data_IF_231963491916
#
_entry.id   IF_231963491916
#
_cell.length_a   1.000
_cell.length_b   1.000
_cell.length_c   1.000
_cell.angle_alpha   90.00
_cell.angle_beta   90.00
_cell.angle_gamma   90.00
#
_symmetry.space_group_name_H-M   'P 1'
#
loop_
_entity.id
_entity.type
_entity.pdbx_description
1 polymer ?
#
# COMPACT_ATOMS: atom_id res chain seq x y z
N UNK A 1 -26.36 51.45 -24.34
CA UNK A 1 -27.32 49.97 -24.54
C UNK A 1 -26.55 49.03 -23.81
N UNK A 2 -26.85 48.48 -22.25
CA UNK A 2 -26.51 47.72 -21.83
C UNK A 2 -26.92 46.30 -22.20
N UNK A 3 -26.25 45.17 -22.24
CA UNK A 3 -27.03 44.03 -22.00
C UNK A 3 -26.01 43.14 -20.99
N UNK A 4 -26.88 42.51 -19.98
CA UNK A 4 -26.33 41.75 -18.87
C UNK A 4 -26.21 40.69 -19.42
N UNK A 5 -25.47 39.75 -19.02
CA UNK A 5 -24.90 38.12 -19.36
C UNK A 5 -25.20 37.70 -18.24
N UNK A 6 -26.24 36.82 -17.88
CA UNK A 6 -26.82 35.64 -17.22
C UNK A 6 -25.93 34.81 -16.44
N UNK A 7 -25.84 34.17 -15.15
CA UNK A 7 -25.72 33.35 -14.42
C UNK A 7 -26.53 32.29 -14.65
N UNK A 8 -25.67 30.94 -14.67
CA UNK A 8 -26.37 30.02 -15.04
C UNK A 8 -25.57 28.77 -15.23
N UNK A 9 -24.97 27.66 -14.62
CA UNK A 9 -25.54 27.01 -13.43
C UNK A 9 -24.03 26.30 -13.13
N UNK A 10 -24.38 26.20 -11.80
CA UNK A 10 -23.02 25.18 -10.94
C UNK A 10 -23.70 24.11 -11.10
N UNK A 11 -23.05 23.10 -12.30
CA UNK A 11 -22.92 21.60 -11.99
C UNK A 11 -22.53 21.00 -10.79
N UNK A 12 -23.14 20.47 -9.64
CA UNK A 12 -22.29 20.31 -8.60
C UNK A 12 -22.12 18.54 -9.39
N UNK A 13 -20.64 18.79 -9.34
CA UNK A 13 -20.72 16.97 -9.40
C UNK A 13 -19.91 16.39 -7.72
N UNK A 14 -20.87 15.68 -7.62
CA UNK A 14 -21.18 15.16 -6.32
C UNK A 14 -20.20 13.71 -6.96
N UNK A 15 -19.11 13.97 -6.60
CA UNK A 15 -17.77 13.49 -6.40
C UNK A 15 -17.94 12.35 -5.26
N UNK A 16 -18.44 11.06 -5.58
CA UNK A 16 -18.89 9.82 -4.78
C UNK A 16 -17.50 9.73 -4.25
N UNK A 17 -17.26 10.56 -2.96
CA UNK A 17 -15.75 9.92 -2.14
C UNK A 17 -16.58 8.79 -1.19
N UNK A 18 -15.80 8.07 -2.02
CA UNK A 18 -16.22 6.79 -1.54
C UNK A 18 -14.59 6.51 -0.11
N UNK A 19 -15.99 6.25 1.08
CA UNK A 19 -15.35 6.09 2.24
C UNK A 19 -14.41 5.41 2.72
N UNK A 20 -12.85 6.43 2.30
CA UNK A 20 -11.47 5.98 2.55
C UNK A 20 -11.64 6.00 4.12
N UNK A 21 -12.07 5.45 5.03
CA UNK A 21 -11.37 5.17 6.46
C UNK A 21 -9.98 5.56 7.12
N UNK A 22 -9.91 6.89 6.61
CA UNK A 22 -8.53 7.47 6.86
C UNK A 22 -8.18 7.12 8.29
N UNK A 23 -6.91 6.71 9.00
CA UNK A 23 -6.94 6.70 10.17
C UNK A 23 -5.53 7.50 10.33
N UNK A 24 -5.44 8.57 11.14
CA UNK A 24 -4.77 10.03 10.73
C UNK A 24 -3.11 9.32 11.01
N UNK A 25 -2.18 10.16 10.77
CA UNK A 25 -0.66 9.83 10.29
C UNK A 25 -0.30 10.69 10.92
N UNK A 26 0.89 11.72 11.71
CA UNK A 26 1.80 12.91 11.28
C UNK A 26 3.02 12.24 9.98
N UNK A 27 3.01 13.89 9.50
CA UNK A 27 4.72 13.28 8.27
C UNK A 27 3.67 13.40 7.18
N UNK A 28 2.50 12.83 6.73
CA UNK A 28 1.96 13.24 5.52
C UNK A 28 2.07 11.35 4.75
N UNK A 29 2.08 10.69 6.07
CA UNK A 29 1.37 9.13 5.60
C UNK A 29 0.63 8.71 6.49
N UNK A 30 -0.70 7.83 5.44
CA UNK A 30 -2.13 7.84 6.38
C UNK A 30 -2.55 6.15 5.99
N UNK A 31 -2.53 5.42 6.79
CA UNK A 31 -3.28 3.97 6.78
C UNK A 31 -4.32 4.12 5.95
N UNK A 32 -5.04 3.26 4.54
CA UNK A 32 -5.55 3.30 3.80
C UNK A 32 -6.15 1.69 3.60
N UNK A 33 -7.20 1.62 3.99
CA UNK A 33 -7.97 0.40 3.85
C UNK A 33 -8.39 -0.04 1.95
N UNK A 34 -7.92 -1.27 1.83
CA UNK A 34 -7.80 -2.21 0.47
C UNK A 34 -9.19 -2.93 0.54
N UNK A 35 -9.77 -2.53 0.70
CA UNK A 35 -11.08 -3.67 0.62
C UNK A 35 -11.11 -5.15 -0.21
N UNK A 36 -10.51 -4.53 -0.99
CA UNK A 36 -10.32 -6.24 -2.03
C UNK A 36 -9.83 -7.66 -1.43
N UNK A 37 -8.89 -7.14 -0.24
CA UNK A 37 -8.25 -8.30 0.53
C UNK A 37 -8.61 -8.22 1.71
N UNK A 38 -10.31 -7.89 2.16
CA UNK A 38 -10.42 -8.08 2.85
C UNK A 38 -11.13 -9.47 3.28
N UNK A 39 -11.08 -9.87 4.32
CA UNK A 39 -11.32 -11.26 4.66
C UNK A 39 -10.23 -12.29 4.19
N UNK A 40 -9.67 -11.79 3.78
CA UNK A 40 -8.02 -13.00 3.16
C UNK A 40 -7.02 -12.73 3.99
N UNK A 41 -6.40 -13.19 4.67
CA UNK A 41 -4.86 -13.00 5.46
C UNK A 41 -4.06 -14.24 4.49
N UNK A 42 -2.49 -13.58 4.29
CA UNK A 42 -1.54 -14.39 4.11
C UNK A 42 -1.12 -15.46 5.03
N UNK A 43 -1.11 -16.63 4.75
CA UNK A 43 -0.37 -17.73 6.17
C UNK A 43 1.08 -17.54 6.02
N UNK A 44 1.71 -16.82 5.61
CA UNK A 44 3.12 -16.50 5.71
C UNK A 44 3.50 -16.50 7.19
N UNK A 45 4.53 -16.89 7.60
CA UNK A 45 5.20 -17.09 8.78
C UNK A 45 6.16 -16.13 9.24
N UNK A 46 6.37 -14.69 8.90
CA UNK A 46 6.86 -13.91 9.15
C UNK A 46 5.91 -12.78 9.69
N UNK A 47 4.63 -12.81 10.03
CA UNK A 47 3.98 -11.77 10.72
C UNK A 47 3.75 -11.89 11.88
N UNK A 48 4.26 -10.57 12.61
CA UNK A 48 3.92 -10.88 14.26
C UNK A 48 2.59 -10.51 14.42
N UNK A 49 1.46 -11.62 14.94
CA UNK A 49 0.06 -11.54 15.40
C UNK A 49 0.35 -11.16 17.16
N UNK A 50 -0.60 -10.37 17.40
CA UNK A 50 -0.89 -10.54 18.87
C UNK A 50 -2.14 -9.72 18.92
N UNK A 51 -3.12 -9.86 20.30
CA UNK A 51 -4.04 -9.30 20.47
C UNK A 51 -3.78 -8.25 20.93
N UNK A 52 -5.50 -6.94 19.83
CA UNK A 52 -5.26 -5.64 20.14
C UNK A 52 -7.08 -5.31 20.38
N UNK A 53 -7.15 -4.76 20.75
CA UNK A 53 -8.62 -4.22 21.41
C UNK A 53 -9.03 -3.35 20.14
N UNK A 54 -8.86 -2.56 19.26
CA UNK A 54 -8.85 -1.62 18.54
C UNK A 54 -8.02 -1.49 17.12
N UNK A 55 -8.44 -1.72 15.99
CA UNK A 55 -7.72 -1.35 14.68
C UNK A 55 -6.80 0.15 14.97
N UNK A 56 -6.88 0.91 15.58
CA UNK A 56 -6.29 2.18 15.96
C UNK A 56 -4.87 1.55 16.58
N UNK A 57 -4.86 -0.01 17.56
CA UNK A 57 -4.35 0.07 18.74
C UNK A 57 -2.65 -1.01 17.35
N UNK A 58 -3.57 -1.83 16.36
CA UNK A 58 -2.70 -2.11 15.34
C UNK A 58 -1.77 -0.88 14.36
N UNK A 59 -2.72 -0.40 13.99
CA UNK A 59 -1.75 0.97 12.89
C UNK A 59 -0.66 1.56 13.74
N UNK A 60 -0.78 2.05 14.89
CA UNK A 60 0.01 2.49 16.44
C UNK A 60 0.97 1.08 16.21
N UNK A 61 0.64 -0.10 16.48
CA UNK A 61 2.03 -0.94 16.54
C UNK A 61 2.49 -0.97 15.48
N UNK A 62 1.91 -1.02 13.95
CA UNK A 62 2.62 -1.06 12.95
C UNK A 62 3.41 0.05 12.58
N UNK A 63 2.99 1.03 12.59
CA UNK A 63 3.79 2.56 12.67
C UNK A 63 5.14 2.77 13.59
N UNK A 64 5.09 2.16 15.22
CA UNK A 64 6.06 2.17 15.88
C UNK A 64 7.72 0.93 15.21
N UNK A 65 6.51 0.07 14.48
CA UNK A 65 7.55 -0.86 13.73
C UNK A 65 8.15 -0.46 12.21
N UNK A 66 9.55 -0.17 12.23
CA UNK A 66 9.76 0.50 11.18
C UNK A 66 9.59 -0.77 9.81
N UNK A 67 9.68 -1.75 9.98
CA UNK A 67 9.42 -2.78 8.95
C UNK A 67 7.96 -3.20 8.41
N UNK A 68 7.37 -2.64 9.31
CA UNK A 68 5.79 -2.81 9.20
C UNK A 68 5.69 -1.68 7.89
N UNK A 69 4.69 -2.40 7.49
CA UNK A 69 4.35 -1.35 5.70
C UNK A 69 2.93 -2.12 5.72
N UNK A 70 2.09 -3.40 6.40
CA UNK A 70 0.91 -3.11 6.22
C UNK A 70 0.51 -4.17 7.35
N UNK A 71 -0.48 -4.10 7.23
CA UNK A 71 -0.91 -4.91 8.80
C UNK A 71 -2.70 -5.22 8.40
N UNK A 72 -3.15 -6.89 9.12
CA UNK A 72 -4.46 -6.91 9.26
C UNK A 72 -5.34 -6.81 10.51
N UNK A 73 -6.40 -6.44 10.94
CA UNK A 73 -6.78 -6.04 12.06
C UNK A 73 -8.22 -6.96 11.81
N UNK A 74 -8.48 -8.21 12.82
CA UNK A 74 -9.55 -8.93 12.62
C UNK A 74 -10.74 -8.42 13.78
N UNK A 75 -11.84 -7.88 13.43
CA UNK A 75 -13.03 -7.55 14.48
C UNK A 75 -13.53 -8.76 15.41
N UNK A 76 -13.21 -9.99 14.72
CA UNK A 76 -14.06 -10.77 15.40
C UNK A 76 -12.96 -11.75 16.64
N UNK A 77 -11.64 -11.93 16.23
CA UNK A 77 -11.07 -11.89 17.24
C UNK A 77 -9.88 -11.30 18.16
N UNK A 78 -10.10 -10.26 17.15
CA UNK A 78 -9.24 -8.99 18.30
C UNK A 78 -7.89 -9.42 18.12
N UNK A 79 -7.44 -9.91 16.64
CA UNK A 79 -5.96 -9.78 16.62
C UNK A 79 -5.57 -8.81 15.27
N UNK A 80 -4.01 -8.38 15.54
CA UNK A 80 -3.52 -7.64 14.65
C UNK A 80 -2.62 -8.49 14.07
N UNK A 81 -1.94 -8.39 13.34
CA UNK A 81 -1.30 -9.34 12.03
C UNK A 81 -0.30 -8.19 11.79
N UNK A 82 0.87 -7.80 11.98
CA UNK A 82 1.80 -6.67 11.21
C UNK A 82 2.52 -7.69 9.95
N UNK A 83 2.59 -6.99 8.89
CA UNK A 83 2.88 -7.30 7.40
C UNK A 83 4.16 -6.45 7.36
N UNK A 84 5.89 -7.31 6.68
CA UNK A 84 6.63 -6.49 6.43
C UNK A 84 6.05 -6.09 4.72
N UNK A 85 5.54 -7.39 4.41
CA UNK A 85 5.17 -6.64 2.47
C UNK A 85 3.83 -6.18 2.60
N UNK A 86 3.34 -4.90 1.14
CA UNK A 86 2.15 -5.02 0.94
C UNK A 86 1.43 -5.81 0.21
N UNK A 87 0.51 -6.44 0.20
CA UNK A 87 -0.65 -7.42 -0.16
C UNK A 87 -0.94 -6.33 -1.41
N UNK A 88 -0.53 -6.70 -2.74
CA UNK A 88 -1.02 -6.35 -4.04
C UNK A 88 -1.59 -7.44 -4.69
N UNK A 89 -1.74 -8.30 -4.80
CA UNK A 89 -2.53 -9.49 -5.67
C UNK A 89 -2.79 -10.41 -4.23
N UNK A 90 -4.37 -11.10 -4.65
CA UNK A 90 -4.43 -12.34 -3.76
C UNK A 90 -3.92 -13.36 -4.47
N UNK A 91 -3.17 -13.95 -3.18
CA UNK A 91 -2.10 -15.43 -3.82
C UNK A 91 -2.59 -16.48 -3.79
N UNK A 92 -2.27 -18.00 -3.74
CA UNK A 92 -1.91 -18.71 -4.05
C UNK A 92 -2.50 -19.01 -2.42
N UNK A 93 -1.54 -18.10 -1.71
CA UNK A 93 -1.40 -18.77 -0.37
C UNK A 93 -2.27 -18.04 0.70
N UNK A 94 -3.04 -17.47 -0.09
CA UNK A 94 -4.27 -16.78 1.26
C UNK A 94 -5.35 -17.44 2.01
N UNK A 95 -5.76 -17.70 2.72
CA UNK A 95 -6.90 -18.43 3.65
C UNK A 95 -7.79 -16.77 3.60
N UNK A 96 -9.24 -17.51 4.20
CA UNK A 96 -10.37 -17.00 4.53
C UNK A 96 -9.99 -16.49 5.86
N UNK A 97 -10.11 -15.16 6.29
CA UNK A 97 -10.21 -14.68 7.81
C UNK A 97 -11.21 -13.74 8.30
N UNK A 98 -12.60 -14.42 7.94
CA UNK A 98 -13.70 -13.72 8.01
C UNK A 98 -13.86 -12.74 9.19
N UNK A 99 -13.90 -11.15 8.95
CA UNK A 99 -14.03 -10.10 10.21
C UNK A 99 -12.57 -9.19 9.65
N UNK A 100 -11.60 -9.81 9.38
CA UNK A 100 -10.07 -9.42 9.15
C UNK A 100 -10.10 -7.91 8.11
N UNK A 101 -9.89 -6.85 8.39
CA UNK A 101 -9.69 -5.95 7.07
C UNK A 101 -8.15 -5.56 6.97
N UNK A 102 -7.66 -5.44 5.55
CA UNK A 102 -6.67 -4.99 5.75
C UNK A 102 -5.87 -3.12 5.19
N UNK A 103 -4.99 -2.92 5.78
CA UNK A 103 -4.77 -1.92 5.91
C UNK A 103 -3.25 -1.84 5.24
N UNK A 104 -2.86 -0.67 4.88
CA UNK A 104 -1.62 -0.35 4.23
C UNK A 104 -0.91 1.01 3.75
N UNK A 105 0.38 1.41 4.17
CA UNK A 105 0.91 2.50 4.30
C UNK A 105 0.55 3.58 3.31
N UNK A 106 -0.10 4.75 3.04
CA UNK A 106 0.33 5.18 2.16
C UNK A 106 1.25 6.28 2.46
N UNK A 107 2.40 6.78 1.73
CA UNK A 107 2.89 8.02 1.97
C UNK A 107 3.18 8.94 0.59
N UNK A 108 2.59 10.19 0.87
CA UNK A 108 2.86 11.18 -0.49
C UNK A 108 4.25 11.03 -1.17
N UNK A 109 5.12 10.47 -0.31
CA UNK A 109 6.58 9.92 -1.23
C UNK A 109 6.49 9.35 -1.98
N UNK A 110 5.65 8.37 -1.86
CA UNK A 110 5.43 6.91 -2.62
C UNK A 110 3.99 6.38 -3.58
N UNK A 111 3.57 7.19 -4.41
CA UNK A 111 1.96 7.21 -4.83
C UNK A 111 2.17 5.91 -5.18
N UNK A 112 0.80 5.48 -4.70
CA UNK A 112 0.20 4.16 -5.00
C UNK A 112 -0.66 4.24 -6.51
N UNK A 113 -1.42 5.31 -6.97
CA UNK A 113 -1.72 5.15 -8.28
C UNK A 113 -0.69 4.92 -9.22
N UNK A 114 0.50 5.34 -9.30
CA UNK A 114 1.61 5.06 -10.17
C UNK A 114 2.50 3.63 -9.96
N UNK A 115 1.53 2.81 -8.81
CA UNK A 115 2.07 1.53 -8.77
C UNK A 115 3.38 1.11 -7.88
N UNK A 116 3.89 2.18 -7.11
CA UNK A 116 4.48 2.46 -6.08
C UNK A 116 4.42 1.21 -4.80
N UNK A 117 5.30 0.68 -4.22
CA UNK A 117 5.29 0.03 -2.97
C UNK A 117 6.57 0.79 -2.35
N UNK A 118 5.94 1.07 -1.13
CA UNK A 118 7.01 1.46 -0.28
C UNK A 118 8.48 0.20 0.89
N UNK A 119 9.14 0.32 1.22
CA UNK A 119 9.76 -0.30 2.07
C UNK A 119 10.55 0.46 3.27
N UNK A 120 9.27 0.55 4.32
CA UNK A 120 10.27 1.76 5.13
C UNK A 120 11.00 1.36 6.41
N UNK A 121 12.04 0.03 5.79
CA UNK A 121 13.13 -0.42 6.60
C UNK A 121 14.20 0.44 6.20
N UNK A 122 14.21 0.20 4.52
CA UNK A 122 15.34 1.07 3.61
C UNK A 122 14.76 2.26 3.41
N UNK A 123 13.72 2.92 3.88
CA UNK A 123 12.99 4.04 3.32
C UNK A 123 12.69 4.06 1.68
N UNK A 124 12.80 3.02 0.74
CA UNK A 124 12.93 3.24 -0.61
C UNK A 124 11.89 2.67 -1.14
N UNK A 125 10.84 3.52 -2.13
CA UNK A 125 9.94 2.82 -3.01
C UNK A 125 10.51 2.63 -4.27
N UNK A 126 9.39 1.51 -4.61
CA UNK A 126 9.80 0.70 -5.84
C UNK A 126 8.84 0.59 -6.28
N UNK A 127 8.48 0.36 -7.97
CA UNK A 127 7.68 0.03 -9.15
C UNK A 127 7.63 -1.26 -9.27
N UNK A 128 6.95 -1.71 -8.91
CA UNK A 128 7.21 -3.37 -9.82
C UNK A 128 6.19 -3.05 -10.82
N UNK A 129 7.62 -3.66 -12.13
CA UNK A 129 6.68 -3.69 -13.76
C UNK A 129 6.75 -4.65 -13.91
N UNK A 130 5.43 -5.52 -14.38
CA UNK A 130 5.38 -6.94 -14.72
C UNK A 130 4.93 -7.03 -16.24
N UNK A 131 4.89 -5.94 -16.79
CA UNK A 131 4.63 -6.09 -18.31
C UNK A 131 4.50 -4.27 -18.69
N UNK A 132 5.22 -4.65 -20.45
CA UNK A 132 5.72 -5.67 -21.01
C UNK A 132 7.12 -6.00 -19.76
N UNK A 133 7.26 -6.89 -20.43
CA UNK A 133 9.17 -7.84 -20.27
C UNK A 133 9.91 -6.67 -20.98
N UNK A 134 10.68 -5.94 -20.41
CA UNK A 134 11.67 -5.08 -21.30
C UNK A 134 13.09 -5.32 -20.91
N UNK A 135 14.07 -5.65 -22.18
CA UNK A 135 15.32 -6.11 -21.67
C UNK A 135 15.71 -4.73 -21.01
N UNK A 136 17.10 -4.99 -20.34
CA UNK A 136 17.89 -4.02 -19.92
C UNK A 136 17.96 -2.83 -20.58
N UNK A 137 18.49 -2.38 -21.43
CA UNK A 137 18.16 -0.91 -21.97
C UNK A 137 17.08 -0.39 -22.13
N UNK A 138 15.86 -0.98 -22.83
CA UNK A 138 14.43 -0.10 -22.86
C UNK A 138 14.02 -0.23 -20.99
N UNK A 139 13.98 -0.92 -20.33
CA UNK A 139 13.84 -0.65 -18.89
C UNK A 139 14.93 0.17 -18.04
N UNK A 140 15.75 0.42 -18.68
CA UNK A 140 16.55 1.59 -18.03
C UNK A 140 16.22 3.33 -18.73
N UNK A 141 15.86 3.14 -20.33
CA UNK A 141 15.54 4.53 -20.69
C UNK A 141 13.85 4.13 -20.15
N UNK A 142 12.96 3.46 -19.91
CA UNK A 142 11.91 3.78 -19.04
C UNK A 142 11.94 4.35 -18.07
N UNK A 143 13.10 4.13 -16.90
CA UNK A 143 12.87 4.52 -15.84
C UNK A 143 13.48 6.16 -16.19
N UNK A 144 14.27 6.34 -16.81
CA UNK A 144 14.95 7.48 -16.82
C UNK A 144 13.73 8.74 -17.75
N UNK A 145 12.96 8.02 -18.27
CA UNK A 145 11.99 9.11 -19.43
C UNK A 145 10.80 9.20 -18.44
N UNK A 146 10.69 8.56 -17.11
CA UNK A 146 9.61 8.99 -16.33
C UNK A 146 10.26 9.82 -15.01
N UNK A 147 11.90 10.12 -15.53
CA UNK A 147 12.53 10.61 -13.92
C UNK A 147 12.95 9.83 -13.06
N UNK A 148 12.94 8.36 -13.11
CA UNK A 148 13.31 7.22 -11.82
C UNK A 148 14.97 6.76 -12.34
N UNK A 149 15.23 5.92 -11.78
CA UNK A 149 16.48 5.14 -12.10
C UNK A 149 16.24 3.37 -11.91
N UNK A 150 16.85 2.63 -12.65
CA UNK A 150 16.72 1.08 -12.25
C UNK A 150 16.79 1.02 -10.58
N UNK A 151 16.15 0.01 -9.81
CA UNK A 151 16.16 -0.58 -8.75
C UNK A 151 17.82 -0.73 -8.55
N UNK A 152 18.66 0.01 -7.55
CA UNK A 152 19.63 -1.02 -6.68
C UNK A 152 19.58 -1.64 -5.92
N UNK A 153 19.85 -2.54 -6.13
CA UNK A 153 19.49 -3.74 -5.16
C UNK A 153 20.98 -3.58 -3.96
N UNK A 154 21.25 -2.76 -3.93
CA UNK A 154 22.06 -2.63 -2.29
C UNK A 154 21.78 -1.98 -0.97
N UNK A 155 21.44 -2.08 0.00
CA UNK A 155 22.34 -3.34 0.71
C UNK A 155 21.42 -4.25 0.70
N UNK A 156 22.12 -5.53 1.21
CA UNK A 156 21.40 -7.13 0.70
C UNK A 156 19.73 -6.97 1.79
N UNK A 157 19.35 -5.85 2.89
CA UNK A 157 18.56 -6.09 2.87
C UNK A 157 17.02 -5.98 1.86
N UNK A 158 17.58 -4.37 1.04
CA UNK A 158 16.74 -4.03 -0.33
C UNK A 158 16.48 -5.60 -0.67
N UNK A 159 18.17 -6.29 -1.36
CA UNK A 159 17.45 -7.37 -1.99
C UNK A 159 16.86 -8.51 -1.54
N UNK A 160 16.73 -8.76 -0.22
CA UNK A 160 15.68 -9.51 0.27
C UNK A 160 14.60 -9.14 0.64
N UNK A 161 14.12 -8.03 1.15
CA UNK A 161 12.58 -7.07 0.82
C UNK A 161 12.18 -7.68 -0.97
N UNK A 162 12.85 -7.59 -1.39
CA UNK A 162 12.29 -7.30 -3.21
C UNK A 162 12.09 -8.98 -3.42
N UNK A 163 13.12 -9.67 -3.37
CA UNK A 163 12.87 -11.09 -3.75
C UNK A 163 12.04 -11.96 -2.76
N UNK A 164 11.53 -11.68 -1.71
CA UNK A 164 10.39 -12.28 -0.77
C UNK A 164 9.16 -11.52 -1.04
N UNK A 165 8.95 -9.56 -1.36
CA UNK A 165 8.13 -9.24 -2.23
C UNK A 165 7.37 -9.82 -3.38
N UNK A 166 8.30 -10.06 -4.26
CA UNK A 166 7.98 -10.30 -5.47
C UNK A 166 7.33 -12.40 -5.65
N UNK A 167 8.38 -12.88 -4.54
CA UNK A 167 7.65 -14.54 -4.23
C UNK A 167 6.18 -14.49 -3.63
N UNK A 168 5.97 -13.47 -3.08
CA UNK A 168 4.44 -13.04 -2.54
C UNK A 168 3.34 -12.27 -3.18
N UNK A 169 3.90 -12.24 -4.13
CA UNK A 169 2.49 -11.19 -5.23
C UNK A 169 2.85 -11.74 -7.02
N UNK A 170 3.33 -12.95 -6.90
CA UNK A 170 3.20 -13.73 -8.48
C UNK A 170 2.48 -14.59 -8.11
#
# INVERSE_FOLDING_TARGET
MANRLSLSTFGLVVFQLSVLSVLGINNGSTWVRDVPYDDLISLDADNASFAVMTELQCARSCQANTSCNSFFYNSNSKQCRLQRYVFVSAVNSTVNDTGSRYYRLMSVSCPREDGYVIDRLTSTCFRPVKTPMLNWNDAENACIAAGESLAVLDPIERLDFLHNFFKRNE
#
